data_IF_060328595733
#
_entry.id   IF_060328595733
#
_cell.length_a   1.000
_cell.length_b   1.000
_cell.length_c   1.000
_cell.angle_alpha   90.00
_cell.angle_beta   90.00
_cell.angle_gamma   90.00
#
_symmetry.space_group_name_H-M   'P 1'
#
loop_
_entity.id
_entity.type
_entity.pdbx_description
1 polymer ?
#
# COMPACT_ATOMS: atom_id res chain seq x y z
N UNK A 1 5.80 -13.85 14.41
CA UNK A 1 6.23 -12.46 14.64
C UNK A 1 4.64 -12.27 14.33
N UNK A 2 4.02 -11.40 15.40
CA UNK A 2 3.02 -10.55 14.70
C UNK A 2 3.33 -9.17 14.79
N UNK A 3 2.80 -8.76 13.69
CA UNK A 3 3.04 -7.75 13.00
C UNK A 3 2.16 -6.47 13.52
N UNK A 4 2.11 -6.44 15.03
CA UNK A 4 1.31 -5.37 15.97
C UNK A 4 1.00 -3.71 15.79
N UNK A 5 2.80 -3.11 15.17
CA UNK A 5 2.67 -2.16 15.04
C UNK A 5 2.81 -1.77 13.34
N UNK A 6 1.88 -1.17 12.93
CA UNK A 6 1.03 -0.53 11.66
C UNK A 6 1.44 1.38 11.71
N UNK A 7 2.33 1.59 10.51
CA UNK A 7 1.64 2.70 10.09
C UNK A 7 0.94 3.15 9.35
N UNK A 8 0.46 4.06 9.16
CA UNK A 8 -1.23 4.14 8.53
C UNK A 8 -0.82 4.35 7.52
N UNK A 9 -1.07 3.96 6.43
CA UNK A 9 -0.72 4.31 4.70
C UNK A 9 -0.92 5.60 4.46
N UNK A 10 0.18 5.82 3.64
CA UNK A 10 0.02 7.62 2.77
C UNK A 10 -0.52 7.01 1.17
N UNK A 11 -1.48 7.51 0.89
CA UNK A 11 -2.16 7.42 -0.60
C UNK A 11 -1.90 9.15 -1.21
N UNK A 12 -1.40 8.65 -2.71
CA UNK A 12 -0.81 9.89 -3.20
C UNK A 12 -2.16 9.66 -4.56
N UNK A 13 -2.64 10.95 -4.91
CA UNK A 13 -3.52 11.24 -5.85
C UNK A 13 -3.21 12.38 -6.73
N UNK A 14 -4.04 12.34 -7.60
CA UNK A 14 -3.79 13.49 -8.33
C UNK A 14 -4.97 15.07 -8.07
N UNK A 15 -5.97 14.28 -7.72
CA UNK A 15 -7.31 15.51 -7.07
C UNK A 15 -6.90 15.97 -5.14
N UNK A 16 -6.75 17.43 -5.04
CA UNK A 16 -7.18 17.72 -3.60
C UNK A 16 -8.28 16.25 -3.00
N UNK A 17 -9.33 16.79 -3.40
CA UNK A 17 -10.53 15.76 -2.84
C UNK A 17 -10.98 15.04 -3.89
N UNK A 18 -10.71 13.61 -3.74
CA UNK A 18 -11.11 12.59 -4.53
C UNK A 18 -12.80 12.62 -4.49
N UNK A 19 -13.06 12.38 -5.79
CA UNK A 19 -15.01 12.23 -5.24
C UNK A 19 -15.03 10.67 -4.24
N UNK A 20 -14.22 9.99 -4.80
CA UNK A 20 -13.98 8.40 -3.75
C UNK A 20 -14.14 8.92 -2.20
N UNK A 21 -13.80 10.17 -1.90
CA UNK A 21 -13.71 10.22 -0.25
C UNK A 21 -14.85 11.30 0.72
N UNK A 22 -15.74 11.91 -0.99
CA UNK A 22 -16.38 12.35 -0.64
C UNK A 22 -17.72 12.73 0.77
N UNK A 23 -17.92 11.06 0.66
CA UNK A 23 -18.93 10.84 2.59
C UNK A 23 -17.88 10.36 3.06
N UNK A 24 -16.66 10.09 2.93
CA UNK A 24 -15.66 9.29 4.19
C UNK A 24 -15.67 10.92 5.28
N UNK A 25 -16.65 10.26 6.74
CA UNK A 25 -16.22 10.44 7.88
C UNK A 25 -14.82 11.17 8.73
N UNK A 26 -14.28 9.62 8.49
CA UNK A 26 -12.96 9.31 8.72
C UNK A 26 -12.17 8.71 7.88
N UNK A 27 -10.75 8.89 7.48
CA UNK A 27 -9.78 8.35 6.22
C UNK A 27 -8.50 7.67 7.35
N UNK A 28 -8.61 5.92 7.30
CA UNK A 28 -8.19 5.21 7.80
C UNK A 28 -6.46 5.38 6.89
N UNK A 29 -6.23 6.53 5.99
CA UNK A 29 -4.87 6.55 4.81
C UNK A 29 -4.73 7.89 5.20
N UNK A 30 -3.90 8.42 5.73
CA UNK A 30 -2.88 9.69 5.28
C UNK A 30 -3.09 9.72 3.50
N UNK A 31 -3.63 11.47 3.03
CA UNK A 31 -3.44 11.74 1.61
C UNK A 31 -2.57 13.18 1.22
N UNK A 32 -1.70 12.68 0.27
CA UNK A 32 -1.06 14.16 -0.24
C UNK A 32 -1.46 13.56 -1.81
N UNK A 33 -1.34 14.75 -2.52
CA UNK A 33 -1.58 15.48 -3.89
C UNK A 33 -0.27 15.41 -4.68
N UNK A 34 -0.08 15.07 -5.82
CA UNK A 34 0.53 15.24 -7.09
C UNK A 34 -0.20 14.51 -8.30
N UNK A 35 0.29 15.70 -9.26
CA UNK A 35 -0.53 15.71 -10.50
C UNK A 35 -0.03 14.37 -11.65
N UNK A 36 1.14 13.78 -10.54
CA UNK A 36 1.27 12.35 -11.61
C UNK A 36 0.97 11.37 -10.51
N UNK A 37 0.37 11.06 -9.32
CA UNK A 37 -0.21 10.06 -8.05
C UNK A 37 1.38 9.46 -8.35
N UNK A 38 2.40 9.86 -7.85
CA UNK A 38 3.14 9.30 -7.50
C UNK A 38 4.39 9.99 -6.29
N UNK A 39 5.03 9.11 -5.91
CA UNK A 39 5.93 10.25 -4.69
C UNK A 39 6.87 11.00 -5.28
N UNK A 40 7.06 11.99 -4.24
CA UNK A 40 8.29 12.80 -4.66
C UNK A 40 9.05 13.08 -3.03
N UNK A 41 10.10 13.76 -3.65
CA UNK A 41 11.11 13.82 -2.39
C UNK A 41 10.53 14.65 -1.53
N UNK A 42 9.75 16.01 -1.90
CA UNK A 42 8.75 16.71 -1.27
C UNK A 42 8.31 15.82 -0.16
N UNK A 43 7.23 15.16 -1.00
CA UNK A 43 5.92 14.30 0.02
C UNK A 43 6.61 13.35 0.85
N UNK A 44 7.87 12.86 0.16
CA UNK A 44 8.45 11.80 1.48
C UNK A 44 9.19 12.31 2.76
N UNK A 45 10.04 13.29 2.30
CA UNK A 45 10.13 14.38 3.49
C UNK A 45 9.22 14.79 4.29
N UNK A 46 8.05 15.52 3.83
CA UNK A 46 7.04 15.58 5.20
C UNK A 46 6.35 14.96 5.79
N UNK A 47 6.46 13.02 5.08
CA UNK A 47 5.84 12.15 5.78
C UNK A 47 6.89 11.00 6.43
N UNK A 48 8.46 11.68 6.42
CA UNK A 48 9.23 11.29 7.33
C UNK A 48 9.12 12.40 8.79
N UNK A 49 8.28 13.65 8.39
CA UNK A 49 9.23 14.35 9.46
C UNK A 49 7.56 14.04 10.56
N UNK A 50 6.98 13.39 9.86
CA UNK A 50 5.34 13.73 10.54
C UNK A 50 5.73 12.58 11.24
N UNK A 51 6.64 11.62 10.68
CA UNK A 51 6.15 9.95 11.43
C UNK A 51 7.79 10.39 12.64
N UNK A 52 8.75 11.80 12.55
CA UNK A 52 9.42 12.08 13.48
C UNK A 52 8.42 12.55 14.67
N UNK A 53 8.33 13.34 14.43
CA UNK A 53 7.11 13.56 15.94
C UNK A 53 6.12 12.91 16.49
N UNK A 54 5.56 11.96 15.64
CA UNK A 54 4.69 11.04 16.42
C UNK A 54 6.09 9.90 17.31
N UNK A 55 6.94 9.47 17.21
CA UNK A 55 7.86 9.19 17.40
C UNK A 55 9.02 9.69 18.61
N UNK A 56 8.90 10.69 18.77
CA UNK A 56 9.31 11.45 19.64
C UNK A 56 8.16 11.36 20.74
N UNK A 57 7.01 11.57 20.64
CA UNK A 57 6.33 11.70 21.62
C UNK A 57 5.52 10.23 22.52
N UNK A 58 6.37 8.94 21.53
CA UNK A 58 6.00 7.66 21.51
C UNK A 58 7.08 7.08 22.62
N UNK A 59 8.44 8.44 22.09
CA UNK A 59 9.30 7.91 23.49
C UNK A 59 10.64 6.83 22.47
N UNK A 60 9.89 6.77 21.26
CA UNK A 60 10.33 5.54 20.25
C UNK A 60 11.54 6.24 19.39
N UNK A 61 12.90 5.03 19.30
CA UNK A 61 13.72 5.31 18.06
C UNK A 61 13.42 4.18 16.89
N UNK A 62 13.53 4.52 15.54
CA UNK A 62 13.09 3.37 14.76
C UNK A 62 14.91 3.33 13.47
N UNK A 63 14.68 2.24 12.73
CA UNK A 63 15.83 2.80 11.72
C UNK A 63 14.51 2.52 10.14
N UNK A 64 14.55 3.20 9.79
CA UNK A 64 13.80 3.33 8.01
C UNK A 64 15.06 3.30 6.96
N UNK A 65 14.55 1.80 6.54
CA UNK A 65 15.00 1.45 4.95
C UNK A 65 14.26 2.13 4.09
N UNK A 66 14.75 2.80 2.74
CA UNK A 66 14.69 3.43 1.51
C UNK A 66 15.64 2.75 0.76
N UNK A 67 15.24 2.47 -0.79
CA UNK A 67 15.90 2.18 -1.57
C UNK A 67 16.28 3.62 -2.80
N UNK A 68 17.35 3.36 -3.07
CA UNK A 68 18.04 4.58 -3.69
C UNK A 68 17.27 5.24 -4.46
N UNK A 69 15.87 5.32 -4.83
CA UNK A 69 14.62 6.02 -5.79
C UNK A 69 15.34 7.41 -5.68
N UNK A 70 14.90 7.90 -6.24
CA UNK A 70 15.04 9.98 -6.38
C UNK A 70 13.91 10.23 -5.74
N UNK A 71 12.93 9.50 -5.23
CA UNK A 71 11.63 10.10 -4.33
C UNK A 71 12.16 10.15 -3.14
N UNK A 72 13.08 9.61 -3.10
CA UNK A 72 13.95 9.59 -1.36
C UNK A 72 14.99 10.31 -0.94
N UNK A 73 15.22 11.42 -0.78
CA UNK A 73 15.86 12.19 -1.23
C UNK A 73 17.42 11.92 0.57
N UNK A 74 18.52 11.91 -0.09
CA UNK A 74 19.40 11.77 1.06
C UNK A 74 19.71 12.67 2.42
N UNK A 75 19.29 13.90 2.18
CA UNK A 75 19.56 15.20 3.36
C UNK A 75 18.58 14.91 4.22
N UNK A 76 18.16 13.86 4.27
CA UNK A 76 16.44 13.48 5.46
C UNK A 76 17.43 13.65 6.86
N UNK A 77 18.12 12.89 6.82
CA UNK A 77 18.43 12.51 8.36
C UNK A 77 19.00 13.75 9.12
N UNK A 78 19.93 14.92 8.81
CA UNK A 78 20.39 15.81 9.33
C UNK A 78 19.48 16.28 10.46
N UNK A 79 18.49 16.41 10.40
CA UNK A 79 17.13 16.80 11.61
C UNK A 79 16.68 15.99 12.14
N UNK A 80 16.75 14.77 11.87
CA UNK A 80 15.97 13.53 12.45
C UNK A 80 16.71 13.00 13.93
N UNK A 81 16.31 13.22 14.95
CA UNK A 81 16.56 11.98 16.10
C UNK A 81 16.12 11.06 16.40
N UNK A 82 14.96 10.53 16.35
CA UNK A 82 13.94 9.29 16.66
C UNK A 82 14.05 8.03 15.43
N UNK A 83 13.92 8.66 13.97
CA UNK A 83 14.07 8.13 12.87
C UNK A 83 15.13 8.31 12.25
N UNK A 84 16.04 6.93 12.42
CA UNK A 84 17.27 7.09 11.54
C UNK A 84 16.98 6.31 10.25
N UNK A 85 17.50 6.98 9.12
CA UNK A 85 17.32 6.36 7.08
C UNK A 85 18.23 5.73 7.16
N UNK A 86 18.18 4.65 6.40
CA UNK A 86 19.53 3.33 5.94
C UNK A 86 18.88 3.35 4.41
N UNK A 87 20.14 3.60 3.44
CA UNK A 87 19.22 3.56 1.60
C UNK A 87 20.27 1.61 1.51
N UNK A 88 19.57 1.11 1.13
CA UNK A 88 19.76 0.16 0.38
C UNK A 88 20.60 0.25 -0.82
N UNK A 89 21.65 -0.66 -1.13
CA UNK A 89 22.65 -0.89 -2.10
C UNK A 89 21.72 -0.62 -3.95
N UNK A 90 22.07 0.08 -4.38
CA UNK A 90 22.19 0.42 -6.25
C UNK A 90 21.25 -1.34 -6.04
N UNK A 91 20.47 -1.52 -7.13
CA UNK A 91 20.33 -2.73 -7.55
C UNK A 91 20.11 -3.63 -7.04
N UNK A 92 19.87 -3.83 -5.61
CA UNK A 92 20.10 -4.96 -4.69
C UNK A 92 18.01 -4.84 -4.42
N UNK A 93 17.24 -4.02 -5.00
CA UNK A 93 15.75 -3.84 -4.48
C UNK A 93 14.83 -4.71 -4.36
N UNK A 94 15.15 -6.32 -5.70
CA UNK A 94 14.30 -7.49 -5.84
C UNK A 94 14.96 -8.41 -4.47
N UNK A 95 16.26 -8.27 -4.12
CA UNK A 95 17.25 -8.74 -3.20
C UNK A 95 16.77 -8.80 -1.37
N UNK A 96 16.76 -7.49 -1.17
CA UNK A 96 16.88 -7.04 -0.29
C UNK A 96 15.61 -5.91 0.14
N UNK A 97 15.02 -5.85 -0.29
CA UNK A 97 13.65 -5.11 -0.34
C UNK A 97 12.80 -6.51 0.05
N UNK A 98 12.11 -6.36 0.94
CA UNK A 98 11.05 -7.30 2.20
C UNK A 98 9.45 -7.23 0.77
N UNK A 99 9.42 -5.77 0.61
CA UNK A 99 8.42 -5.21 -0.19
C UNK A 99 8.14 -5.96 -2.04
N UNK A 100 9.35 -5.87 -2.24
CA UNK A 100 9.72 -7.05 -3.98
C UNK A 100 9.63 -8.26 -3.16
N UNK A 101 10.16 -8.65 -2.39
CA UNK A 101 10.75 -9.99 -2.52
C UNK A 101 9.49 -10.98 -2.38
N UNK A 102 7.77 -10.55 -1.88
CA UNK A 102 6.76 -11.15 -1.78
C UNK A 102 5.49 -10.77 -1.59
N UNK A 103 5.91 -9.15 -0.45
CA UNK A 103 4.65 -8.38 0.29
C UNK A 103 3.72 -7.92 -0.60
N UNK A 104 4.25 -7.33 -1.45
CA UNK A 104 3.50 -6.36 -2.46
C UNK A 104 2.37 -7.57 -3.50
N UNK A 105 3.40 -8.26 -3.92
CA UNK A 105 2.46 -9.81 -4.60
C UNK A 105 1.08 -10.44 -3.81
N UNK A 106 1.60 -10.67 -2.42
CA UNK A 106 1.08 -11.32 -1.63
C UNK A 106 -0.01 -10.27 -0.67
N UNK A 107 -0.05 -8.92 -0.84
CA UNK A 107 -1.07 -7.74 -0.68
C UNK A 107 -1.91 -7.76 -1.82
N UNK A 108 -1.33 -7.36 -2.81
CA UNK A 108 -2.56 -7.70 -4.47
C UNK A 108 -3.32 -8.97 -4.45
N UNK A 109 -3.02 -10.00 -4.21
CA UNK A 109 -3.63 -10.96 -4.16
C UNK A 109 -4.78 -11.18 -3.00
N UNK A 110 -4.49 -10.66 -1.83
CA UNK A 110 -5.25 -10.91 -0.74
C UNK A 110 -6.31 -9.92 -1.04
N UNK A 111 -5.86 -8.57 -1.24
CA UNK A 111 -6.88 -7.61 -1.69
C UNK A 111 -7.80 -8.01 -2.67
N UNK A 112 -7.34 -8.49 -4.12
CA UNK A 112 -8.16 -9.15 -5.18
C UNK A 112 -9.22 -9.79 -4.35
N UNK A 113 -8.72 -11.03 -3.71
CA UNK A 113 -9.87 -11.86 -2.92
C UNK A 113 -10.65 -11.36 -1.96
N UNK A 114 -10.29 -10.06 -1.28
CA UNK A 114 -11.62 -9.44 -0.42
C UNK A 114 -12.25 -8.69 -1.46
N UNK A 115 -11.63 -8.19 -2.25
CA UNK A 115 -12.98 -7.64 -3.36
C UNK A 115 -14.19 -8.28 -3.88
N UNK A 116 -13.44 -9.39 -4.39
CA UNK A 116 -14.01 -10.44 -4.98
C UNK A 116 -15.21 -10.75 -4.12
N UNK A 117 -14.88 -11.27 -2.65
CA UNK A 117 -15.71 -11.57 -1.66
C UNK A 117 -16.82 -10.82 -1.07
N UNK A 118 -16.37 -9.53 -1.04
CA UNK A 118 -17.52 -8.82 -0.81
C UNK A 118 -18.20 -8.28 -1.87
N UNK A 119 -17.92 -8.22 -3.18
CA UNK A 119 -18.89 -8.01 -4.18
C UNK A 119 -20.03 -9.41 -4.25
N UNK A 120 -19.16 -10.25 -4.00
CA UNK A 120 -20.25 -11.27 -4.40
C UNK A 120 -21.14 -11.53 -3.01
N UNK A 121 -20.90 -11.04 -1.38
CA UNK A 121 -21.63 -10.96 -0.77
C UNK A 121 -22.74 -10.38 -0.83
N UNK A 122 -22.51 -9.15 -1.69
CA UNK A 122 -23.75 -7.93 -1.95
C UNK A 122 -24.10 -8.20 -2.72
N UNK A 123 -23.60 -8.79 -3.76
CA UNK A 123 -24.33 -9.66 -4.85
C UNK A 123 -25.56 -10.53 -4.49
N UNK A 124 -24.99 -11.40 -3.79
CA UNK A 124 -26.40 -12.43 -3.00
C UNK A 124 -27.34 -11.86 -2.35
N UNK A 125 -27.18 -10.39 -1.59
CA UNK A 125 -27.91 -9.44 -0.30
C UNK A 125 -29.10 -9.02 -1.53
N UNK A 126 -28.42 -8.55 -2.36
CA UNK A 126 -29.42 -7.61 -3.97
C UNK A 126 -30.39 -9.25 -4.29
N UNK A 127 -29.61 -9.78 -5.22
CA UNK A 127 -30.44 -11.14 -5.40
C UNK A 127 -30.63 -12.64 -4.46
N UNK A 128 -31.01 -12.63 -3.64
CA UNK A 128 -31.72 -13.18 -2.81
C UNK A 128 -32.08 -14.06 -2.95
N UNK A 129 -32.95 -14.47 -4.43
CA UNK A 129 -33.72 -15.49 -4.76
C UNK A 129 -33.43 -15.89 -5.98
N UNK A 130 -32.13 -15.66 -6.43
CA UNK A 130 -31.89 -16.62 -7.85
C UNK A 130 -30.58 -18.04 -7.24
N UNK A 131 -30.76 -18.27 -6.32
CA UNK A 131 -29.99 -19.77 -5.84
C UNK A 131 -30.93 -20.93 -6.47
N UNK A 132 -31.32 -20.92 -7.66
CA UNK A 132 -31.73 -21.85 -8.17
C UNK A 132 -30.62 -21.38 -9.72
N UNK A 133 -30.04 -21.79 -9.92
CA UNK A 133 -28.70 -21.79 -10.68
C UNK A 133 -28.33 -23.31 -10.94
N UNK A 134 -28.84 -24.28 -11.92
CA UNK A 134 -28.29 -25.69 -11.91
C UNK A 134 -26.71 -25.75 -12.07
N UNK A 135 -26.04 -26.92 -11.25
CA UNK A 135 -24.87 -26.56 -11.14
C UNK A 135 -24.16 -27.19 -12.58
N UNK A 136 -24.45 -26.45 -14.13
CA UNK A 136 -23.39 -26.52 -14.88
C UNK A 136 -23.17 -25.11 -15.49
N UNK A 137 -22.46 -24.58 -15.19
CA UNK A 137 -21.07 -23.49 -16.33
C UNK A 137 -20.25 -22.80 -14.97
N UNK A 138 -19.31 -23.38 -13.72
CA UNK A 138 -18.53 -22.69 -13.19
C UNK A 138 -17.15 -23.99 -14.25
N UNK A 139 -16.40 -23.80 -15.16
CA UNK A 139 -15.42 -24.63 -15.55
C UNK A 139 -14.33 -23.68 -16.41
N UNK A 140 -14.40 -22.49 -16.47
CA UNK A 140 -13.79 -21.79 -17.14
C UNK A 140 -13.42 -20.26 -16.42
N UNK A 141 -12.67 -20.14 -15.55
CA UNK A 141 -11.81 -19.21 -14.78
C UNK A 141 -11.02 -19.56 -13.92
N UNK A 142 -10.09 -21.02 -14.29
CA UNK A 142 -9.22 -22.05 -13.59
C UNK A 142 -8.46 -22.04 -14.92
N UNK A 143 -8.45 -21.79 -16.21
CA UNK A 143 -7.79 -22.05 -17.40
C UNK A 143 -6.61 -20.24 -18.13
N UNK A 144 -6.12 -20.27 -17.05
CA UNK A 144 -5.46 -19.29 -17.35
C UNK A 144 -3.71 -19.50 -16.62
N UNK A 145 -3.28 -20.06 -17.06
CA UNK A 145 -1.92 -21.09 -16.91
C UNK A 145 -1.25 -20.14 -18.43
N UNK A 146 -0.19 -19.91 -18.08
CA UNK A 146 1.54 -19.35 -18.34
C UNK A 146 1.20 -20.13 -19.89
N UNK A 147 1.46 -18.38 -19.96
CA UNK A 147 1.89 -18.22 -21.71
C UNK A 147 2.76 -16.69 -21.89
N UNK A 148 3.33 -16.33 -21.54
CA UNK A 148 4.77 -15.50 -22.02
C UNK A 148 5.88 -15.26 -21.43
N UNK A 149 6.81 -16.21 -22.10
CA UNK A 149 7.88 -16.53 -22.50
C UNK A 149 8.62 -15.32 -22.83
N UNK A 150 10.13 -15.16 -22.48
CA UNK A 150 11.13 -14.08 -22.75
C UNK A 150 10.87 -12.34 -22.67
#
# INVERSE_FOLDING_TARGET
MTGHQKLKPLGIGRSKNPRCFKDAKSLEVDYDLNKKSWMTSKICKKWVQKLEKRLIAECRKIALAFDNCPAHPKEIDQKLKNVTVFYLPRNTTSKLQPMDQRVMKNFKIRYRKRIVRKLSLRWRTINPCQDQLPGKHIRNFQSMELGCHR
#
